data_IF_831191886911
#
_entry.id   IF_831191886911
#
_cell.length_a   1.000
_cell.length_b   1.000
_cell.length_c   1.000
_cell.angle_alpha   90.00
_cell.angle_beta   90.00
_cell.angle_gamma   90.00
#
_symmetry.space_group_name_H-M   'P 1'
#
loop_
_entity.id
_entity.type
_entity.pdbx_description
1 polymer ?
#
# COMPACT_ATOMS: atom_id res chain seq x y z
N UNK A 1 -11.55 -17.11 -0.36
CA UNK A 1 -11.69 -15.96 -0.65
C UNK A 1 -11.16 -15.03 0.69
N UNK A 2 -11.66 -14.85 1.99
CA UNK A 2 -11.41 -13.73 2.70
C UNK A 2 -9.90 -13.95 3.55
N UNK A 3 -9.18 -15.35 3.22
CA UNK A 3 -8.08 -15.43 3.91
C UNK A 3 -7.25 -14.29 2.64
N UNK A 4 -7.06 -15.08 1.23
CA UNK A 4 -6.45 -14.34 0.21
C UNK A 4 -6.71 -12.63 0.19
N UNK A 5 -7.54 -12.22 0.47
CA UNK A 5 -8.06 -10.84 0.72
C UNK A 5 -7.17 -10.06 2.36
N UNK A 6 -7.18 -10.81 3.08
CA UNK A 6 -6.99 -10.78 4.80
C UNK A 6 -4.90 -10.81 4.43
N UNK A 7 -4.78 -11.88 3.40
CA UNK A 7 -3.30 -12.15 2.93
C UNK A 7 -2.79 -10.50 2.37
N UNK A 8 -3.66 -10.06 1.00
CA UNK A 8 -2.95 -8.97 0.11
C UNK A 8 -3.35 -7.98 1.13
N UNK A 9 -4.09 -7.30 1.68
CA UNK A 9 -3.97 -6.16 2.88
C UNK A 9 -3.34 -6.21 3.44
N UNK A 10 -2.82 -7.26 4.58
CA UNK A 10 -1.65 -7.25 5.12
C UNK A 10 -0.21 -7.20 4.38
N UNK A 11 0.11 -7.41 3.03
CA UNK A 11 1.20 -7.43 2.18
C UNK A 11 1.24 -6.41 1.51
N UNK A 12 0.20 -5.37 1.17
CA UNK A 12 -0.41 -4.06 1.22
C UNK A 12 1.11 -3.10 2.00
N UNK A 13 -0.16 -3.65 3.33
CA UNK A 13 0.44 -2.55 4.37
C UNK A 13 2.36 -2.68 4.52
N UNK A 14 2.88 -4.05 4.29
CA UNK A 14 4.21 -4.28 4.31
C UNK A 14 4.78 -3.52 3.64
N UNK A 15 4.34 -3.34 2.69
CA UNK A 15 4.70 -2.66 1.23
C UNK A 15 4.70 -1.09 1.49
N UNK A 16 3.71 -0.77 1.85
CA UNK A 16 3.80 0.57 2.31
C UNK A 16 4.55 1.10 3.53
N UNK A 17 4.85 0.35 4.73
CA UNK A 17 5.71 0.32 5.33
C UNK A 17 7.35 -0.11 5.25
N UNK A 18 7.64 -0.78 3.92
CA UNK A 18 8.76 -1.28 3.58
C UNK A 18 9.09 -0.02 2.69
N UNK A 19 8.39 0.76 2.31
CA UNK A 19 8.71 1.79 1.24
C UNK A 19 9.09 2.82 1.87
N UNK A 20 8.25 3.53 2.93
CA UNK A 20 8.59 4.07 4.13
C UNK A 20 10.51 3.96 4.58
N UNK A 21 10.17 3.14 5.07
CA UNK A 21 11.71 2.65 5.47
C UNK A 21 12.94 2.29 4.80
N UNK A 22 12.54 1.49 3.49
CA UNK A 22 13.68 1.91 2.22
C UNK A 22 13.99 3.62 2.30
N UNK A 23 12.81 4.62 2.06
CA UNK A 23 13.13 6.23 1.92
C UNK A 23 13.87 6.56 2.71
N UNK A 24 14.07 6.09 4.36
CA UNK A 24 14.98 6.77 5.56
C UNK A 24 16.06 6.00 5.17
N UNK A 25 16.15 4.89 4.75
CA UNK A 25 17.53 4.14 4.68
C UNK A 25 18.66 4.40 3.72
N UNK A 26 17.88 4.97 2.41
CA UNK A 26 18.52 5.52 1.04
C UNK A 26 18.06 6.57 0.55
N UNK A 27 19.18 7.55 0.59
CA UNK A 27 18.34 9.05 -0.02
C UNK A 27 17.99 9.50 -1.13
N UNK A 28 18.45 8.91 -1.79
CA UNK A 28 18.39 9.47 -3.82
C UNK A 28 18.26 8.36 -4.21
N UNK A 29 18.59 6.84 -4.39
CA UNK A 29 18.38 6.05 -5.76
C UNK A 29 17.17 5.23 -5.88
N UNK A 30 16.10 4.95 -4.67
CA UNK A 30 15.10 4.14 -4.72
C UNK A 30 13.89 5.10 -4.51
N UNK A 31 13.75 6.08 -4.87
CA UNK A 31 12.82 6.66 -5.03
C UNK A 31 11.99 5.95 -6.30
N UNK A 32 11.99 5.23 -7.19
CA UNK A 32 11.29 4.51 -8.26
C UNK A 32 11.05 3.20 -7.26
N UNK A 33 11.59 3.15 -6.96
CA UNK A 33 11.03 1.42 -5.71
C UNK A 33 9.87 1.66 -4.67
N UNK A 34 10.16 3.03 -4.02
CA UNK A 34 9.61 3.31 -2.77
C UNK A 34 8.09 3.87 -3.63
N UNK A 35 7.96 4.37 -4.49
CA UNK A 35 7.16 4.83 -5.65
C UNK A 35 6.15 3.20 -6.13
N UNK A 36 6.73 2.98 -6.15
CA UNK A 36 5.69 0.80 -6.52
C UNK A 36 5.21 0.17 -5.62
N UNK A 37 6.50 0.50 -4.43
CA UNK A 37 6.06 -0.46 -3.43
C UNK A 37 5.01 0.60 -2.44
N UNK A 38 4.82 2.16 -2.75
CA UNK A 38 3.36 2.78 -2.33
C UNK A 38 2.47 2.63 -3.11
N UNK A 39 2.41 2.41 -4.75
CA UNK A 39 1.62 2.03 -5.09
C UNK A 39 0.78 0.63 -5.18
N UNK A 40 1.61 -0.30 -5.23
CA UNK A 40 0.92 -1.79 -5.00
C UNK A 40 0.63 -1.38 -3.85
N UNK A 41 1.34 -1.35 -2.82
CA UNK A 41 0.67 -1.31 -1.36
C UNK A 41 -0.63 -0.66 -1.13
N UNK A 42 -0.62 0.43 -1.53
CA UNK A 42 -2.24 0.77 -1.52
C UNK A 42 -3.32 0.29 -2.38
N UNK A 43 -3.24 0.22 -3.24
CA UNK A 43 -3.71 -0.90 -4.08
C UNK A 43 -4.31 -2.16 -3.31
N UNK A 44 -3.48 -3.15 -2.76
CA UNK A 44 -3.89 -4.20 -2.20
C UNK A 44 -4.55 -3.88 -0.88
N UNK A 45 -4.12 -2.83 -0.14
CA UNK A 45 -5.30 -2.02 1.16
C UNK A 45 -6.71 -1.46 1.00
N UNK A 46 -6.61 -1.17 -0.43
CA UNK A 46 -7.61 -0.38 -1.02
C UNK A 46 -8.97 -1.43 -1.53
N UNK A 47 -8.31 -2.90 -2.21
CA UNK A 47 -8.97 -4.31 -2.45
C UNK A 47 -9.18 -4.83 -1.17
N UNK A 48 -8.66 -4.72 -0.06
CA UNK A 48 -8.80 -4.94 1.58
C UNK A 48 -10.16 -4.40 2.12
N UNK A 49 -9.94 -3.49 1.71
CA UNK A 49 -10.89 -2.14 2.98
C UNK A 49 -11.98 -2.15 2.39
N UNK A 50 -12.17 -2.64 0.36
CA UNK A 50 -13.57 -2.59 -0.08
C UNK A 50 -14.02 -3.77 0.10
N UNK A 51 -13.66 -4.89 0.65
CA UNK A 51 -14.38 -5.94 1.06
C UNK A 51 -15.18 -6.45 2.03
N UNK A 52 -14.19 -5.23 3.07
CA UNK A 52 -14.45 -5.38 4.51
C UNK A 52 -15.37 -4.10 4.87
N UNK A 53 -15.41 -3.42 3.69
CA UNK A 53 -16.35 -2.19 3.57
C UNK A 53 -15.93 -0.79 4.31
N UNK A 54 -15.15 -0.80 4.58
CA UNK A 54 -13.67 0.43 4.94
C UNK A 54 -13.55 1.68 4.32
N UNK A 55 -14.75 2.22 3.76
CA UNK A 55 -14.95 2.72 2.61
C UNK A 55 -13.69 4.27 3.41
N UNK A 56 -13.78 4.84 4.50
CA UNK A 56 -12.83 5.94 4.56
C UNK A 56 -11.25 5.52 4.28
N UNK A 57 -10.87 4.50 4.94
CA UNK A 57 -9.38 3.86 4.23
C UNK A 57 -9.59 3.70 2.83
N UNK A 58 -10.57 3.27 2.36
CA UNK A 58 -10.37 2.82 0.88
C UNK A 58 -10.38 3.47 -0.01
N UNK A 59 -10.40 4.87 0.18
CA UNK A 59 -10.64 6.21 -0.76
C UNK A 59 -8.98 6.88 0.42
N UNK A 60 -9.06 6.85 0.96
CA UNK A 60 -7.74 7.34 1.25
C UNK A 60 -6.54 6.91 0.72
N UNK A 61 -6.59 5.12 0.67
CA UNK A 61 -5.72 4.01 -0.26
C UNK A 61 -5.68 4.15 -1.48
N UNK A 62 -6.77 5.24 -2.13
CA UNK A 62 -7.01 4.52 -3.50
C UNK A 62 -6.25 6.14 -3.58
N UNK A 63 -6.42 7.61 -3.13
CA UNK A 63 -5.73 8.75 -3.14
C UNK A 63 -4.06 8.72 -3.52
N UNK A 64 -3.70 7.91 -2.18
CA UNK A 64 -2.29 7.51 -1.98
C UNK A 64 -1.38 6.99 -3.05
N UNK A 65 -2.62 5.80 -3.20
CA UNK A 65 -1.69 5.09 -4.67
C UNK A 65 -1.91 5.79 -5.60
N UNK A 66 -2.83 7.17 -5.98
CA UNK A 66 -2.80 7.99 -7.02
C UNK A 66 -1.58 9.09 -7.09
N UNK A 67 -1.06 9.19 -5.99
CA UNK A 67 0.35 10.22 -5.19
C UNK A 67 1.14 9.62 -5.51
N UNK A 68 1.33 8.50 -4.97
CA UNK A 68 3.15 7.78 -4.81
C UNK A 68 3.53 7.62 -5.94
#
# INVERSE_FOLDING_TARGET
>A
MKLLIDISGWLGSLLVVGAYALSHVKSKNYSTWCILMNLFGGVFIAINCYYYRAIPSLVTNMIWSGIA
#
